data_IF_528120675767
#
_entry.id   IF_528120675767
#
_cell.length_a   1.000
_cell.length_b   1.000
_cell.length_c   1.000
_cell.angle_alpha   90.00
_cell.angle_beta   90.00
_cell.angle_gamma   90.00
#
_symmetry.space_group_name_H-M   'P 1'
#
loop_
_entity.id
_entity.type
_entity.pdbx_description
1 polymer ?
#
# COMPACT_ATOMS: atom_id res chain seq x y z
N UNK A 1 -18.10 -12.45 23.02
CA UNK A 1 -18.84 -12.01 21.24
C UNK A 1 -17.68 -12.13 20.56
N UNK A 2 -17.63 -13.55 19.75
CA UNK A 2 -17.01 -13.68 18.78
C UNK A 2 -17.25 -13.00 17.30
N UNK A 3 -15.59 -11.95 17.42
CA UNK A 3 -15.61 -11.21 15.93
C UNK A 3 -14.96 -12.10 15.55
N UNK A 4 -15.59 -13.07 14.78
CA UNK A 4 -14.85 -14.21 13.22
C UNK A 4 -13.57 -13.52 12.86
N UNK A 5 -12.23 -14.74 12.93
CA UNK A 5 -11.33 -14.42 12.02
C UNK A 5 -11.43 -14.76 10.61
N UNK A 6 -12.09 -13.98 10.23
CA UNK A 6 -12.11 -13.59 8.86
C UNK A 6 -10.42 -13.03 8.54
N UNK A 7 -10.44 -14.24 7.27
CA UNK A 7 -8.31 -14.26 7.65
C UNK A 7 -8.25 -12.82 7.28
N UNK A 8 -7.20 -12.27 8.36
CA UNK A 8 -6.29 -11.30 7.96
C UNK A 8 -5.44 -11.14 7.29
N UNK A 9 -5.52 -10.62 6.28
CA UNK A 9 -4.68 -10.84 4.66
C UNK A 9 -3.12 -9.58 5.40
N UNK A 10 -2.30 -10.41 6.22
CA UNK A 10 -1.21 -9.49 6.49
C UNK A 10 -0.08 -8.94 5.29
N UNK A 11 0.03 -10.00 4.19
CA UNK A 11 0.34 -9.90 2.90
C UNK A 11 0.25 -8.06 2.33
N UNK A 12 -1.63 -8.48 2.35
CA UNK A 12 -1.93 -7.00 1.77
C UNK A 12 -1.86 -5.21 2.54
N UNK A 13 -1.55 -5.78 3.76
CA UNK A 13 -1.51 -4.64 4.79
C UNK A 13 0.24 -4.25 4.56
N UNK A 14 1.15 -5.27 4.31
CA UNK A 14 2.38 -5.40 3.97
C UNK A 14 2.88 -4.71 2.88
N UNK A 15 1.89 -4.90 2.05
CA UNK A 15 2.37 -4.45 0.48
C UNK A 15 1.93 -3.24 0.82
N UNK A 16 1.16 -2.21 1.16
CA UNK A 16 0.81 -1.21 1.30
C UNK A 16 1.58 -0.17 2.40
N UNK A 17 2.59 -0.76 3.26
CA UNK A 17 3.14 -0.38 4.19
C UNK A 17 4.20 -0.14 3.22
N UNK A 18 5.04 -0.66 2.28
CA UNK A 18 5.59 -1.02 1.43
C UNK A 18 5.94 0.03 0.26
N UNK A 19 4.44 0.40 -0.19
CA UNK A 19 3.94 1.30 -1.36
C UNK A 19 4.17 2.47 -0.65
N UNK A 20 3.63 2.77 0.33
CA UNK A 20 3.59 3.95 1.47
C UNK A 20 5.09 4.65 1.82
N UNK A 21 6.14 3.79 1.90
CA UNK A 21 7.63 3.64 2.06
C UNK A 21 8.26 4.29 1.02
N UNK A 22 7.97 3.26 -0.42
CA UNK A 22 8.44 4.50 -1.38
C UNK A 22 8.20 5.59 -1.88
N UNK A 23 6.65 6.02 -1.25
CA UNK A 23 5.47 7.12 -1.79
C UNK A 23 6.65 8.57 -0.85
N UNK A 24 6.80 7.74 0.50
CA UNK A 24 7.84 8.96 1.43
C UNK A 24 9.01 9.31 0.92
N UNK A 25 9.83 8.04 0.76
CA UNK A 25 11.16 8.00 0.49
C UNK A 25 11.38 9.26 -1.61
N UNK A 26 10.58 9.07 -1.79
CA UNK A 26 10.42 10.01 -3.10
C UNK A 26 10.58 11.34 -2.92
N UNK A 27 9.37 11.52 -1.64
CA UNK A 27 9.22 12.38 -1.47
C UNK A 27 9.93 13.65 -0.54
N UNK A 28 10.25 12.88 0.06
CA UNK A 28 12.01 13.18 1.36
C UNK A 28 13.18 13.42 0.18
N UNK A 29 12.96 13.59 -0.89
CA UNK A 29 14.01 14.20 -2.19
C UNK A 29 14.84 13.27 -1.51
N UNK A 30 15.13 12.14 -1.26
CA UNK A 30 15.86 10.75 -1.12
C UNK A 30 15.90 10.42 -2.38
N UNK A 31 15.16 10.76 -3.68
CA UNK A 31 14.87 10.06 -5.03
C UNK A 31 15.98 11.23 -6.20
N UNK A 32 16.86 10.51 -6.48
CA UNK A 32 17.39 11.10 -7.84
C UNK A 32 16.90 9.83 -8.59
N UNK A 33 15.78 8.67 -8.38
CA UNK A 33 15.33 8.02 -9.06
C UNK A 33 14.04 8.25 -9.82
N UNK A 34 13.91 7.93 -11.26
CA UNK A 34 12.77 8.10 -11.59
C UNK A 34 11.75 7.24 -11.51
N UNK A 35 11.10 7.41 -10.78
CA UNK A 35 9.69 6.27 -10.28
C UNK A 35 8.75 5.92 -9.28
N UNK A 36 8.93 7.24 -8.11
CA UNK A 36 7.96 7.27 -7.12
C UNK A 36 6.47 7.32 -6.81
N UNK A 37 6.45 7.98 -8.60
CA UNK A 37 4.94 7.62 -8.85
C UNK A 37 4.37 6.35 -9.00
N UNK A 38 5.26 5.44 -9.05
CA UNK A 38 4.17 3.93 -9.03
C UNK A 38 4.24 3.90 -7.60
N UNK A 39 4.73 4.22 -6.82
CA UNK A 39 4.40 4.11 -5.10
C UNK A 39 2.80 4.52 -5.39
N UNK A 40 2.82 5.68 -5.47
CA UNK A 40 1.59 6.27 -5.38
C UNK A 40 0.69 5.21 -6.03
N UNK A 41 0.75 5.38 -7.70
CA UNK A 41 -1.03 4.33 -7.65
C UNK A 41 -1.16 3.27 -7.57
N UNK A 42 -0.05 2.46 -6.79
CA UNK A 42 -0.05 0.26 -6.13
C UNK A 42 -0.60 0.99 -4.97
N UNK A 43 -0.21 2.05 -4.28
CA UNK A 43 -0.85 2.36 -3.10
C UNK A 43 -2.35 2.64 -2.73
N UNK A 44 -2.77 3.47 -4.09
CA UNK A 44 -4.33 3.77 -4.33
C UNK A 44 -5.00 2.83 -4.74
N UNK A 45 -4.27 1.58 -5.81
CA UNK A 45 -4.95 0.86 -6.32
C UNK A 45 -5.68 -0.64 -5.31
N UNK A 46 -4.27 -0.56 -4.25
CA UNK A 46 -4.62 -1.96 -3.37
C UNK A 46 -5.16 -1.17 -2.53
N UNK A 47 -5.72 0.00 -1.56
CA UNK A 47 -6.33 0.78 -0.95
C UNK A 47 -8.21 0.50 -1.83
N UNK A 48 -8.00 1.29 -3.14
CA UNK A 48 -9.87 0.55 -3.35
C UNK A 48 -10.28 -0.78 -3.71
N UNK A 49 -9.07 -1.80 -4.34
CA UNK A 49 -9.17 -3.17 -4.49
C UNK A 49 -9.71 -3.59 -3.35
N UNK A 50 -9.62 -3.48 -2.15
CA UNK A 50 -9.60 -3.77 -1.26
C UNK A 50 -11.37 -3.46 -0.90
N UNK A 51 -11.33 -2.24 -0.86
CA UNK A 51 -13.10 -1.46 -0.60
C UNK A 51 -13.68 -2.41 -1.36
N UNK A 52 -13.17 -2.19 -2.82
CA UNK A 52 -14.11 -2.69 -3.58
C UNK A 52 -14.64 -4.47 -3.35
N UNK A 53 -13.63 -5.11 -2.63
CA UNK A 53 -14.06 -7.08 -2.41
C UNK A 53 -14.19 -7.29 -3.59
N UNK A 54 -13.24 -6.89 -4.63
CA UNK A 54 -13.39 -8.05 -6.02
C UNK A 54 -12.76 -9.35 -5.74
#
# INVERSE_FOLDING_TARGET
MLQGAGSYRQDIDGLRALSMLLVISYHAGISRLPGGYVGVDVFFVISRFLITGL
#
